data_IF_756404185846
#
_entry.id   IF_756404185846
#
_cell.length_a   1.000
_cell.length_b   1.000
_cell.length_c   1.000
_cell.angle_alpha   90.00
_cell.angle_beta   90.00
_cell.angle_gamma   90.00
#
_symmetry.space_group_name_H-M   'P 1'
#
loop_
_entity.id
_entity.type
_entity.pdbx_description
1 polymer ?
#
# COMPACT_ATOMS: atom_id res chain seq x y z
N UNK A 1 -1.58 7.61 14.00
CA UNK A 1 -0.35 6.83 12.65
C UNK A 1 -1.60 7.75 11.55
N UNK A 2 -1.64 8.97 11.63
CA UNK A 2 -2.72 8.92 10.72
C UNK A 2 -2.58 10.09 10.23
N UNK A 3 -1.23 10.68 10.01
CA UNK A 3 -0.93 12.24 9.53
C UNK A 3 0.59 12.31 9.17
N UNK A 4 1.80 11.58 9.38
CA UNK A 4 2.74 11.32 8.93
C UNK A 4 2.69 10.73 7.33
N UNK A 5 1.94 10.15 6.67
CA UNK A 5 2.23 8.79 5.59
C UNK A 5 1.78 9.94 4.13
N UNK A 6 1.18 10.80 4.66
CA UNK A 6 0.75 11.60 3.71
C UNK A 6 2.09 12.89 3.49
N UNK A 7 2.01 13.39 4.40
CA UNK A 7 2.98 14.80 4.62
C UNK A 7 4.56 13.85 4.28
N UNK A 8 4.95 12.87 4.59
CA UNK A 8 6.32 12.18 3.70
C UNK A 8 6.29 11.92 2.66
N UNK A 9 4.80 11.92 2.06
CA UNK A 9 4.79 11.32 0.55
C UNK A 9 4.59 13.03 -0.16
N UNK A 10 4.89 14.27 0.45
CA UNK A 10 4.10 15.49 -0.40
C UNK A 10 5.58 16.13 -0.27
N UNK A 11 6.62 15.96 0.75
CA UNK A 11 7.64 16.48 1.17
C UNK A 11 8.66 15.86 0.11
N UNK A 12 8.92 14.26 -0.16
CA UNK A 12 9.49 13.46 -0.60
C UNK A 12 9.27 13.91 -2.06
N UNK A 13 8.22 14.27 -2.63
CA UNK A 13 7.88 14.64 -3.83
C UNK A 13 8.20 16.02 -4.24
N UNK A 14 7.91 17.16 -3.14
CA UNK A 14 8.56 18.64 -3.29
C UNK A 14 9.84 18.67 -3.58
N UNK A 15 10.85 18.17 -2.83
CA UNK A 15 11.91 18.14 -3.04
C UNK A 15 12.82 17.59 -3.87
N UNK A 16 12.08 16.86 -4.44
CA UNK A 16 12.59 16.25 -5.87
C UNK A 16 12.39 17.32 -6.97
N UNK A 17 11.79 18.12 -7.16
CA UNK A 17 10.86 18.89 -7.90
C UNK A 17 11.60 20.59 -7.62
N UNK A 18 11.86 20.93 -6.73
CA UNK A 18 12.49 22.43 -6.22
C UNK A 18 13.58 22.61 -6.61
N UNK A 19 14.81 22.25 -6.95
CA UNK A 19 15.91 22.27 -6.60
C UNK A 19 17.08 21.61 -7.51
N UNK A 20 16.48 22.49 -8.95
CA UNK A 20 16.93 22.13 -10.45
C UNK A 20 18.49 20.99 -10.44
N UNK A 21 18.50 20.93 -11.10
CA UNK A 21 19.78 20.53 -12.15
C UNK A 21 20.15 19.31 -12.45
N UNK A 22 19.31 18.04 -12.65
CA UNK A 22 19.57 17.09 -12.64
C UNK A 22 18.30 16.48 -14.31
N UNK A 23 19.02 17.27 -15.36
CA UNK A 23 18.40 16.50 -16.75
C UNK A 23 19.52 15.93 -16.98
N UNK A 24 19.38 14.81 -16.89
CA UNK A 24 19.82 13.49 -17.67
C UNK A 24 19.84 12.14 -17.25
N UNK A 25 19.95 12.10 -15.74
CA UNK A 25 19.67 10.37 -15.12
C UNK A 25 17.90 10.25 -14.39
N UNK A 26 17.65 11.34 -15.29
CA UNK A 26 15.96 11.65 -14.35
C UNK A 26 15.03 10.28 -15.68
N UNK A 27 15.51 10.14 -17.11
CA UNK A 27 14.31 9.52 -17.82
C UNK A 27 14.96 7.37 -17.83
N UNK A 28 15.96 7.55 -17.22
CA UNK A 28 15.76 5.50 -16.41
C UNK A 28 15.40 5.56 -15.06
N UNK A 29 15.42 6.50 -14.08
CA UNK A 29 15.03 6.34 -12.88
C UNK A 29 13.48 6.37 -12.74
N UNK A 30 12.68 8.06 -13.59
CA UNK A 30 11.64 7.79 -13.64
C UNK A 30 10.69 6.82 -14.07
N UNK A 31 11.69 5.98 -15.37
CA UNK A 31 10.60 4.81 -15.82
C UNK A 31 11.04 3.45 -14.80
N UNK A 32 12.30 2.90 -14.28
CA UNK A 32 12.87 2.27 -13.63
C UNK A 32 11.50 2.22 -12.43
N UNK A 33 11.75 3.19 -11.81
CA UNK A 33 10.51 3.45 -10.02
C UNK A 33 8.98 3.56 -10.81
N UNK A 34 8.96 3.92 -11.87
CA UNK A 34 7.48 4.04 -12.00
C UNK A 34 7.09 2.81 -12.51
N UNK A 35 8.22 1.90 -13.06
CA UNK A 35 8.08 0.64 -13.84
C UNK A 35 7.72 -0.81 -12.28
N UNK A 36 9.06 -0.42 -11.64
CA UNK A 36 8.98 -0.95 -10.56
C UNK A 36 7.60 -0.91 -9.49
N UNK A 37 7.64 0.20 -9.19
CA UNK A 37 6.80 0.71 -8.07
C UNK A 37 5.00 0.08 -8.93
N UNK A 38 4.78 0.44 -10.38
CA UNK A 38 3.65 0.14 -10.87
C UNK A 38 3.62 -1.43 -10.79
N UNK A 39 4.63 -2.56 -10.99
CA UNK A 39 4.71 -3.78 -10.73
C UNK A 39 4.21 -4.63 -9.43
N UNK A 40 4.66 -4.14 -8.51
CA UNK A 40 4.28 -3.98 -6.97
C UNK A 40 2.79 -3.58 -6.72
N UNK A 41 2.22 -2.60 -7.08
CA UNK A 41 0.72 -1.79 -7.53
C UNK A 41 -0.03 -3.04 -8.15
N UNK A 42 0.19 -3.62 -9.37
CA UNK A 42 -0.45 -4.18 -10.36
C UNK A 42 -0.52 -5.71 -9.56
N UNK A 43 0.60 -6.21 -9.19
CA UNK A 43 -0.05 -7.64 -8.34
C UNK A 43 -1.04 -7.43 -7.31
N UNK A 44 -0.80 -6.53 -6.40
CA UNK A 44 -1.91 -5.82 -5.54
C UNK A 44 -3.44 -6.10 -6.15
N UNK A 45 -3.20 -5.37 -7.05
CA UNK A 45 -4.46 -4.81 -7.55
C UNK A 45 -5.24 -6.15 -8.38
N UNK A 46 -4.61 -6.72 -8.96
CA UNK A 46 -5.09 -8.11 -10.01
C UNK A 46 -5.16 -9.10 -8.47
N UNK A 47 -4.62 -8.87 -7.43
CA UNK A 47 -5.39 -10.00 -6.42
C UNK A 47 -6.10 -9.80 -5.29
N UNK A 48 -7.01 -8.49 -5.20
CA UNK A 48 -7.96 -7.62 -5.14
C UNK A 48 -9.26 -8.01 -6.19
N UNK A 49 -9.28 -8.06 -7.13
CA UNK A 49 -10.20 -8.52 -8.24
C UNK A 49 -10.96 -9.16 -7.57
N UNK A 50 -10.46 -10.32 -7.23
CA UNK A 50 -11.57 -11.71 -7.02
C UNK A 50 -12.53 -11.39 -5.83
N UNK A 51 -11.90 -10.20 -5.23
CA UNK A 51 -12.78 -9.95 -3.62
C UNK A 51 -13.45 -8.79 -3.55
N UNK A 52 -13.39 -7.87 -4.97
CA UNK A 52 -14.18 -6.93 -4.86
C UNK A 52 -15.71 -6.67 -4.01
N UNK A 53 -16.49 -8.10 -4.14
CA UNK A 53 -17.75 -7.76 -3.74
C UNK A 53 -17.65 -7.64 -2.22
N UNK A 54 -16.12 -8.38 -1.47
CA UNK A 54 -16.07 -8.52 0.57
C UNK A 54 -15.45 -7.33 0.66
N UNK A 55 -15.39 -6.50 -0.21
CA UNK A 55 -14.11 -5.05 -0.02
C UNK A 55 -15.55 -4.08 -0.31
N UNK A 56 -16.53 -3.60 -1.38
CA UNK A 56 -17.65 -3.49 -1.25
C UNK A 56 -18.38 -3.62 -0.11
N UNK A 57 -18.98 -4.88 0.47
CA UNK A 57 -19.83 -5.30 1.61
C UNK A 57 -18.87 -4.20 2.91
N UNK A 58 -17.75 -4.50 2.85
CA UNK A 58 -16.58 -3.59 4.29
C UNK A 58 -16.65 -2.33 4.12
N UNK A 59 -16.90 -1.88 2.57
CA UNK A 59 -17.53 -0.34 2.97
C UNK A 59 -18.80 0.00 3.28
N UNK A 60 -19.75 -0.99 2.78
CA UNK A 60 -21.15 -0.99 3.11
C UNK A 60 -21.11 -0.54 4.96
N UNK A 61 -20.54 -1.53 5.37
CA UNK A 61 -20.65 -1.96 6.73
C UNK A 61 -19.85 -0.41 7.08
N UNK A 62 -18.84 -0.03 6.69
CA UNK A 62 -18.45 1.20 7.50
C UNK A 62 -18.91 2.21 7.41
N UNK A 63 -19.45 2.54 6.43
CA UNK A 63 -20.88 3.61 6.32
C UNK A 63 -22.00 3.35 7.20
N UNK A 64 -22.68 2.56 6.74
CA UNK A 64 -23.39 2.20 7.87
C UNK A 64 -23.48 2.52 9.44
N UNK A 65 -22.20 1.85 10.33
CA UNK A 65 -21.51 2.07 11.50
C UNK A 65 -21.35 4.06 11.84
N UNK A 66 -20.96 4.60 10.20
CA UNK A 66 -20.80 6.12 10.22
C UNK A 66 -22.25 6.72 10.32
N UNK A 67 -23.37 5.65 9.89
CA UNK A 67 -24.80 6.36 10.48
C UNK A 67 -25.09 7.00 8.58
N UNK A 68 -24.39 6.84 7.43
CA UNK A 68 -24.88 7.34 6.60
C UNK A 68 -25.63 7.13 5.50
N UNK A 69 -26.34 7.37 4.87
CA UNK A 69 -27.02 6.55 4.17
C UNK A 69 -26.10 6.91 2.50
N UNK A 70 -26.47 5.43 1.29
CA UNK A 70 -25.86 5.82 0.00
C UNK A 70 -25.68 6.72 -0.19
N UNK A 71 -26.74 7.76 -0.60
CA UNK A 71 -27.31 8.99 -0.84
C UNK A 71 -26.45 10.38 -0.49
N UNK A 72 -26.14 9.90 1.13
CA UNK A 72 -25.18 11.05 1.78
C UNK A 72 -24.06 10.73 1.30
N UNK A 73 -23.54 9.44 1.01
CA UNK A 73 -21.90 8.88 0.65
C UNK A 73 -22.07 10.06 -0.49
N UNK A 74 -23.12 9.72 -1.58
CA UNK A 74 -22.59 10.00 -3.26
C UNK A 74 -23.07 11.59 -3.19
N UNK A 75 -23.44 12.39 -2.18
CA UNK A 75 -23.45 13.89 -1.92
C UNK A 75 -21.65 14.04 -1.86
N UNK A 76 -21.31 13.47 -0.49
CA UNK A 76 -19.84 13.60 -0.10
C UNK A 76 -18.74 13.28 -1.25
N UNK A 77 -18.75 12.08 -2.06
CA UNK A 77 -18.27 11.97 -3.57
C UNK A 77 -18.30 12.56 -4.45
N UNK A 78 -19.50 13.38 -4.60
CA UNK A 78 -19.73 13.73 -5.89
C UNK A 78 -20.41 13.04 -6.76
N UNK A 79 -21.08 11.84 -6.58
CA UNK A 79 -21.43 10.82 -7.70
C UNK A 79 -23.17 11.24 -7.32
N UNK A 80 -23.48 9.84 -8.62
CA UNK A 80 -24.72 9.39 -8.78
C UNK A 80 -24.77 8.59 -7.63
N UNK A 81 -26.33 8.19 -7.03
CA UNK A 81 -26.56 6.96 -6.12
C UNK A 81 -25.75 5.68 -6.12
N UNK A 82 -26.08 5.47 -7.53
CA UNK A 82 -26.41 3.97 -8.41
C UNK A 82 -24.99 4.13 -7.74
N UNK A 83 -23.85 4.78 -8.20
CA UNK A 83 -22.34 5.04 -7.76
C UNK A 83 -22.24 3.83 -6.98
N UNK A 84 -22.85 4.30 -5.52
CA UNK A 84 -22.87 3.82 -4.24
C UNK A 84 -22.96 2.42 -4.12
N UNK A 85 -24.36 2.64 -4.87
CA UNK A 85 -24.92 1.16 -5.10
C UNK A 85 -24.01 -0.03 -5.29
N UNK A 86 -23.19 0.18 -6.63
CA UNK A 86 -22.36 -0.35 -7.45
C UNK A 86 -21.51 -1.00 -6.96
N UNK A 87 -20.68 0.07 -6.10
CA UNK A 87 -19.95 -0.15 -5.52
C UNK A 87 -19.92 -1.33 -4.18
N UNK A 88 -20.33 -1.01 -3.55
CA UNK A 88 -20.72 -1.78 -2.62
C UNK A 88 -21.43 -3.44 -2.88
N UNK A 89 -21.51 -3.30 -4.42
CA UNK A 89 -22.02 -4.49 -4.64
C UNK A 89 -20.43 -4.93 -5.71
N UNK A 90 -19.73 -4.66 -5.40
CA UNK A 90 -18.24 -5.15 -5.86
C UNK A 90 -17.67 -4.51 -7.66
N UNK A 91 -18.91 -3.73 -7.73
CA UNK A 91 -18.95 -3.05 -9.46
C UNK A 91 -18.22 -1.74 -9.35
N UNK A 92 -16.83 -1.24 -9.34
CA UNK A 92 -16.64 -0.12 -9.02
C UNK A 92 -15.00 -0.35 -9.55
N UNK A 93 -14.52 1.39 -9.69
CA UNK A 93 -13.09 1.25 -10.86
C UNK A 93 -12.25 1.39 -8.92
N UNK A 94 -10.89 1.33 -9.80
CA UNK A 94 -9.87 1.56 -8.38
C UNK A 94 -10.46 3.18 -8.05
N UNK A 95 -10.51 4.24 -8.86
CA UNK A 95 -10.62 5.59 -9.04
C UNK A 95 -12.18 5.54 -8.13
N UNK A 96 -12.90 4.95 -8.03
CA UNK A 96 -14.58 5.03 -7.15
C UNK A 96 -14.23 4.71 -5.98
N UNK A 97 -13.00 3.48 -5.83
CA UNK A 97 -13.25 2.97 -4.56
C UNK A 97 -11.81 4.13 -3.88
N UNK A 98 -10.86 4.46 -4.14
CA UNK A 98 -10.51 5.49 -3.37
C UNK A 98 -10.60 6.63 -2.89
N UNK A 99 -12.19 7.13 -3.78
CA UNK A 99 -13.31 8.16 -3.76
C UNK A 99 -13.31 8.05 -2.08
N UNK A 100 -14.11 7.06 -2.23
CA UNK A 100 -14.71 6.23 -0.96
C UNK A 100 -14.29 6.07 0.35
N UNK A 101 -13.24 5.80 -0.11
CA UNK A 101 -11.94 5.79 0.95
C UNK A 101 -11.66 6.69 2.06
N UNK A 102 -11.73 8.17 0.88
CA UNK A 102 -11.55 9.54 1.11
C UNK A 102 -12.67 10.42 2.05
N UNK A 103 -13.66 9.57 1.66
CA UNK A 103 -14.93 10.40 2.01
C UNK A 103 -15.19 9.47 3.47
N UNK A 104 -15.13 8.39 3.00
CA UNK A 104 -15.92 8.12 4.68
C UNK A 104 -14.52 8.48 5.60
N UNK A 105 -13.22 8.41 5.37
CA UNK A 105 -12.29 8.65 6.50
C UNK A 105 -11.93 7.49 7.02
N UNK A 106 -11.27 6.66 6.19
CA UNK A 106 -11.33 5.20 6.98
C UNK A 106 -9.58 4.67 6.36
N UNK A 107 -8.70 4.20 6.73
CA UNK A 107 -7.52 3.39 6.76
C UNK A 107 -8.06 2.17 5.72
N UNK A 108 -7.05 1.99 4.54
CA UNK A 108 -7.34 1.22 3.39
C UNK A 108 -7.07 -0.27 4.04
N UNK A 109 -6.50 -0.73 4.74
CA UNK A 109 -6.38 -1.61 5.43
C UNK A 109 -7.76 -2.17 6.55
N UNK A 110 -8.55 -1.62 6.79
CA UNK A 110 -9.79 -1.59 7.15
C UNK A 110 -10.80 -2.34 6.23
N UNK A 111 -10.67 -1.64 5.06
CA UNK A 111 -12.02 -2.28 4.44
C UNK A 111 -11.58 -3.40 3.63
N UNK A 112 -9.91 -3.75 4.09
CA UNK A 112 -9.98 -5.02 3.28
C UNK A 112 -10.51 -6.41 4.07
N UNK A 113 -10.33 -7.09 3.19
CA UNK A 113 -10.49 -8.87 3.82
C UNK A 113 -9.93 -9.44 4.91
N UNK A 114 -10.15 -9.77 5.99
CA UNK A 114 -9.19 -10.45 6.98
C UNK A 114 -7.98 -11.31 6.48
N UNK A 115 -8.18 -11.83 5.69
CA UNK A 115 -7.09 -12.69 4.82
C UNK A 115 -6.17 -11.63 4.29
N UNK A 116 -5.82 -10.74 4.07
CA UNK A 116 -4.70 -9.45 4.18
C UNK A 116 -4.79 -8.76 5.12
N UNK A 117 -5.55 -8.60 6.13
CA UNK A 117 -4.73 -7.99 7.54
C UNK A 117 -3.64 -8.64 8.10
N UNK A 118 -3.80 -9.84 7.78
CA UNK A 118 -2.53 -11.37 8.37
C UNK A 118 -1.23 -10.80 7.55
N UNK A 119 -1.10 -9.92 6.42
CA UNK A 119 -0.01 -9.91 5.39
C UNK A 119 0.69 -8.86 6.16
N UNK A 120 0.02 -8.18 7.03
CA UNK A 120 1.12 -7.00 7.86
C UNK A 120 1.66 -7.76 9.22
N UNK A 121 0.90 -8.37 9.83
CA UNK A 121 1.22 -9.18 10.81
C UNK A 121 1.95 -10.28 10.70
N UNK A 122 1.84 -10.92 9.99
CA UNK A 122 2.99 -12.00 9.13
C UNK A 122 4.36 -10.40 9.05
N UNK A 123 4.59 -9.80 9.55
CA UNK A 123 6.08 -9.40 9.27
C UNK A 123 7.07 -10.31 9.48
N UNK A 124 7.29 -10.95 8.22
CA UNK A 124 8.11 -12.20 8.38
C UNK A 124 9.31 -11.91 9.12
N UNK A 125 9.46 -12.90 10.83
CA UNK A 125 10.91 -12.28 11.06
C UNK A 125 11.75 -12.09 10.10
N UNK A 126 12.44 -12.40 9.45
CA UNK A 126 12.81 -12.37 8.73
C UNK A 126 13.36 -11.12 8.00
N UNK A 127 12.18 -10.61 7.49
CA UNK A 127 12.04 -8.75 6.90
C UNK A 127 12.25 -8.13 8.34
N UNK A 128 11.56 -8.35 9.30
CA UNK A 128 12.23 -7.33 10.63
C UNK A 128 13.70 -7.68 11.02
N UNK A 129 14.36 -8.92 10.75
CA UNK A 129 15.58 -8.73 11.33
C UNK A 129 16.50 -8.48 10.21
N UNK A 130 15.86 -8.38 8.31
CA UNK A 130 16.56 -7.75 7.84
C UNK A 130 16.87 -6.27 8.08
N UNK A 131 15.63 -5.44 8.18
CA UNK A 131 15.62 -4.36 8.32
C UNK A 131 16.69 -3.86 9.44
N UNK A 132 16.62 -5.03 10.97
CA UNK A 132 17.58 -4.25 11.92
C UNK A 132 18.99 -4.13 11.40
N UNK A 133 19.30 -5.30 10.57
CA UNK A 133 20.55 -5.43 10.19
C UNK A 133 20.90 -4.38 8.80
N UNK A 134 20.13 -3.87 7.95
CA UNK A 134 20.29 -2.40 7.44
C UNK A 134 20.13 -1.61 8.17
N UNK A 135 20.02 -0.90 9.04
CA UNK A 135 20.12 0.06 10.23
C UNK A 135 21.57 -0.10 10.73
N UNK A 136 22.18 -0.43 10.70
CA UNK A 136 23.52 -0.70 11.11
C UNK A 136 24.53 -0.05 10.40
N UNK A 137 25.80 0.32 11.61
CA UNK A 137 27.04 0.86 10.24
C UNK A 137 27.56 -0.82 9.28
N UNK A 138 27.86 -0.24 8.15
CA UNK A 138 28.38 -1.29 7.39
C UNK A 138 28.86 -2.37 7.51
N UNK A 139 29.99 -1.59 8.57
CA UNK A 139 31.34 -2.67 9.28
C UNK A 139 30.32 -4.02 9.84
N UNK A 140 29.40 -3.94 10.65
CA UNK A 140 28.41 -4.58 11.34
C UNK A 140 27.58 -5.67 10.23
N UNK A 141 27.06 -4.90 9.55
CA UNK A 141 25.82 -5.85 8.12
C UNK A 141 27.28 -6.43 7.73
N UNK A 142 28.17 -6.70 7.22
CA UNK A 142 28.93 -7.20 7.10
C UNK A 142 29.34 -8.51 7.37
N UNK A 143 29.82 -8.36 8.75
CA UNK A 143 29.97 -9.72 10.16
C UNK A 143 28.58 -10.40 10.00
N UNK A 144 27.36 -9.32 9.89
CA UNK A 144 26.48 -10.61 9.95
C UNK A 144 26.09 -11.50 8.84
N UNK A 145 26.18 -10.34 7.70
CA UNK A 145 26.33 -11.65 6.45
C UNK A 145 27.34 -12.68 6.44
N UNK A 146 28.20 -12.29 6.46
CA UNK A 146 29.93 -13.67 6.59
C UNK A 146 29.08 -14.65 7.22
N UNK A 147 28.82 -14.11 8.78
CA UNK A 147 28.39 -15.44 9.73
C UNK A 147 27.12 -16.24 8.94
N UNK A 148 25.83 -15.34 8.47
CA UNK A 148 24.94 -16.43 7.67
C UNK A 148 25.35 -17.05 6.51
N UNK A 149 26.37 -16.35 5.81
CA UNK A 149 26.93 -17.21 4.82
C UNK A 149 27.24 -18.51 5.04
N UNK A 150 28.36 -18.43 6.41
CA UNK A 150 29.04 -19.92 6.58
C UNK A 150 28.26 -20.68 7.27
N UNK A 151 26.87 -20.23 7.99
CA UNK A 151 25.94 -21.37 8.30
C UNK A 151 25.16 -22.00 7.71
N UNK A 152 24.76 -21.25 6.60
CA UNK A 152 24.16 -21.68 5.24
C UNK A 152 24.88 -22.77 4.14
N UNK A 153 26.49 -22.65 4.29
CA UNK A 153 27.34 -23.48 3.23
C UNK A 153 27.10 -24.65 4.63
N UNK A 154 27.39 -24.62 5.41
CA UNK A 154 27.53 -25.69 6.69
C UNK A 154 25.80 -26.57 6.65
N UNK A 155 24.95 -25.90 6.36
CA UNK A 155 23.49 -26.89 6.11
C UNK A 155 23.79 -27.83 5.07
N UNK A 156 24.09 -26.60 4.02
CA UNK A 156 24.11 -26.98 2.23
C UNK A 156 24.96 -28.31 2.54
N UNK A 157 25.93 -28.74 3.09
CA UNK A 157 27.11 -29.57 2.76
C UNK A 157 26.99 -30.93 3.50
N UNK A 158 25.76 -30.94 4.78
CA UNK A 158 25.29 -32.29 4.81
C UNK A 158 23.86 -32.55 4.09
#
# INVERSE_FOLDING_TARGET
MNMLIIELLDDQIRRVWMNGSYCLFGRFFITFFSTYMRREVTVVLDFIKDDKEKIGDNLRKIRERKKLTQEKLAQIMDVDPQTVYRMESGKYSAETFLAAIYALKVDFEEVLPSRYKHLNEKKNKKDEVIYEIEQLPESKQKFVWDTASVAVDYIKAK
#
